data_IF_924841643720
#
_entry.id   IF_924841643720
#
_cell.length_a   1.000
_cell.length_b   1.000
_cell.length_c   1.000
_cell.angle_alpha   90.00
_cell.angle_beta   90.00
_cell.angle_gamma   90.00
#
_symmetry.space_group_name_H-M   'P 1'
#
loop_
_entity.id
_entity.type
_entity.pdbx_description
1 polymer ?
#
# COMPACT_ATOMS: atom_id res chain seq x y z
N UNK A 1 -17.55 11.75 -11.24
CA UNK A 1 -16.77 10.47 -10.58
C UNK A 1 -15.64 11.44 -10.01
N UNK A 2 -15.14 11.08 -8.81
CA UNK A 2 -14.06 11.64 -8.09
C UNK A 2 -12.89 10.63 -8.56
N UNK A 3 -12.28 10.32 -9.74
CA UNK A 3 -10.85 9.67 -9.47
C UNK A 3 -9.89 9.72 -8.31
N UNK A 4 -10.13 8.54 -7.63
CA UNK A 4 -9.51 8.84 -6.30
C UNK A 4 -7.64 7.99 -6.37
N UNK A 5 -6.98 9.35 -6.99
CA UNK A 5 -5.72 8.83 -7.95
C UNK A 5 -4.82 8.41 -6.37
N UNK A 6 -4.46 7.17 -6.12
CA UNK A 6 -4.23 6.18 -5.08
C UNK A 6 -2.36 6.33 -5.39
N UNK A 7 -1.83 6.91 -4.98
CA UNK A 7 -0.43 7.00 -5.11
C UNK A 7 0.50 6.32 -3.94
N UNK A 8 0.40 4.91 -3.74
CA UNK A 8 0.99 4.50 -2.88
C UNK A 8 2.90 4.33 -2.60
N UNK A 9 3.21 4.34 -4.07
CA UNK A 9 4.64 4.63 -3.90
C UNK A 9 5.33 6.47 -3.70
N UNK A 10 4.32 7.06 -3.85
CA UNK A 10 4.42 8.38 -3.55
C UNK A 10 4.63 8.27 -1.66
N UNK A 11 3.67 7.66 -1.19
CA UNK A 11 2.97 7.61 0.41
C UNK A 11 4.39 6.46 0.81
N UNK A 12 4.87 5.86 0.34
CA UNK A 12 6.77 5.19 0.98
C UNK A 12 7.35 6.20 0.54
N UNK A 13 7.60 6.77 -0.22
CA UNK A 13 8.82 7.52 -0.54
C UNK A 13 8.50 8.51 0.50
N UNK A 14 7.54 9.21 0.72
CA UNK A 14 7.57 10.15 1.75
C UNK A 14 7.91 9.11 2.87
N UNK A 15 7.79 8.26 3.54
CA UNK A 15 8.14 7.68 4.57
C UNK A 15 9.46 7.55 4.72
N UNK A 16 9.89 6.89 3.40
CA UNK A 16 11.43 6.96 3.20
C UNK A 16 12.11 8.27 3.71
N UNK A 17 11.60 9.12 3.18
CA UNK A 17 12.24 10.56 3.44
C UNK A 17 12.44 11.16 4.71
N UNK A 18 10.81 10.75 5.66
CA UNK A 18 11.09 11.22 7.10
C UNK A 18 12.02 10.20 8.10
N UNK A 19 12.18 9.15 7.34
CA UNK A 19 13.19 7.88 7.90
C UNK A 19 14.19 8.18 8.18
N UNK A 20 14.86 9.07 6.92
CA UNK A 20 16.14 9.93 6.29
C UNK A 20 16.65 11.13 7.37
N UNK A 21 15.39 11.53 7.40
CA UNK A 21 15.51 13.37 8.50
C UNK A 21 16.01 12.50 10.32
N UNK A 22 15.03 11.61 10.64
CA UNK A 22 14.84 11.13 11.72
C UNK A 22 16.55 10.56 11.65
N UNK A 23 17.76 10.02 11.10
CA UNK A 23 18.70 9.29 11.25
C UNK A 23 19.76 10.72 11.04
N UNK A 24 19.15 11.72 10.75
CA UNK A 24 20.42 13.05 10.61
C UNK A 24 19.97 13.51 11.86
N UNK A 25 19.41 13.27 12.69
CA UNK A 25 19.02 13.42 14.34
C UNK A 25 20.22 13.09 15.55
N UNK A 26 21.14 12.78 14.97
CA UNK A 26 22.57 12.04 15.62
C UNK A 26 23.11 13.72 16.32
N UNK A 27 23.32 14.49 15.61
CA UNK A 27 23.36 15.73 16.08
C UNK A 27 22.89 16.12 17.49
N UNK A 28 21.73 15.90 17.47
CA UNK A 28 21.04 16.00 19.13
C UNK A 28 21.63 15.39 20.14
N UNK A 29 21.78 13.74 20.05
CA UNK A 29 22.38 12.81 20.81
C UNK A 29 23.80 13.24 21.21
N UNK A 30 24.45 13.76 20.31
CA UNK A 30 26.19 14.35 20.33
C UNK A 30 25.64 15.33 21.23
N UNK A 31 25.08 16.37 21.37
CA UNK A 31 24.94 17.55 22.17
C UNK A 31 24.55 17.10 23.96
N UNK A 32 23.93 15.53 24.02
CA UNK A 32 23.04 15.33 25.07
C UNK A 32 24.27 15.03 26.19
N UNK A 33 25.60 14.31 25.53
CA UNK A 33 26.75 14.41 26.32
C UNK A 33 27.62 15.51 26.33
N UNK A 34 27.39 16.73 26.09
CA UNK A 34 28.22 18.05 26.44
C UNK A 34 27.81 18.49 27.21
N UNK A 35 28.66 18.80 28.21
CA UNK A 35 28.63 19.44 29.61
C UNK A 35 29.80 20.49 29.47
N UNK A 36 29.88 21.83 29.38
CA UNK A 36 30.46 22.89 29.01
C UNK A 36 30.89 23.40 30.61
N UNK A 37 32.24 22.91 30.69
CA UNK A 37 32.73 23.87 32.05
C UNK A 37 33.43 25.51 31.82
N UNK A 38 32.76 25.92 32.39
CA UNK A 38 33.29 28.01 31.94
C UNK A 38 34.24 27.77 33.01
N UNK A 39 34.77 26.94 34.54
CA UNK A 39 35.08 27.62 35.67
C UNK A 39 34.17 27.88 36.70
N UNK A 40 35.09 28.21 38.19
CA UNK A 40 34.23 27.92 39.11
C UNK A 40 33.54 29.19 39.70
N UNK A 41 33.82 30.54 38.61
CA UNK A 41 33.30 31.68 39.71
C UNK A 41 31.74 32.17 38.93
N UNK A 42 31.37 33.14 39.67
CA UNK A 42 30.12 33.01 39.78
C UNK A 42 29.42 33.28 38.67
N UNK A 43 29.47 33.97 38.06
CA UNK A 43 29.49 34.59 36.51
C UNK A 43 29.17 32.94 35.56
N UNK A 44 30.56 32.45 35.72
CA UNK A 44 31.03 30.93 34.68
C UNK A 44 29.44 29.87 35.11
N UNK A 45 29.33 29.93 36.35
CA UNK A 45 28.30 28.73 36.73
C UNK A 45 27.06 29.17 35.84
N UNK A 46 26.82 30.72 36.18
CA UNK A 46 25.67 31.65 35.69
C UNK A 46 25.19 30.91 33.99
N UNK A 47 26.46 31.22 34.14
CA UNK A 47 26.73 30.90 31.93
C UNK A 47 26.41 29.43 31.87
N UNK A 48 27.20 28.36 32.57
CA UNK A 48 26.88 26.84 32.49
C UNK A 48 25.33 26.71 32.52
N UNK A 49 24.67 27.01 33.73
CA UNK A 49 22.93 26.82 33.98
C UNK A 49 22.52 27.33 32.45
N UNK A 50 22.50 28.74 32.02
CA UNK A 50 21.90 28.70 30.81
C UNK A 50 22.27 28.05 29.49
N UNK A 51 23.27 27.86 29.79
CA UNK A 51 23.35 26.43 28.52
C UNK A 51 23.00 25.41 28.65
N UNK A 52 23.18 25.08 30.14
CA UNK A 52 22.74 23.40 30.21
C UNK A 52 21.06 23.61 29.96
N UNK A 53 20.30 24.27 30.57
CA UNK A 53 18.79 24.44 30.42
C UNK A 53 18.56 24.65 29.23
N UNK A 54 19.08 25.02 27.35
CA UNK A 54 19.40 25.49 26.58
C UNK A 54 19.39 24.65 26.27
N UNK A 55 20.30 23.42 26.47
CA UNK A 55 21.07 22.20 25.67
C UNK A 55 19.73 21.27 26.07
N UNK A 56 19.06 21.12 27.63
CA UNK A 56 18.39 20.33 27.96
C UNK A 56 16.48 20.29 26.91
N UNK A 57 16.55 21.95 26.76
CA UNK A 57 15.46 22.43 25.61
C UNK A 57 15.46 21.66 24.87
N UNK A 58 16.42 21.66 23.67
CA UNK A 58 16.82 21.34 22.15
C UNK A 58 16.94 19.99 22.48
N UNK A 59 17.37 19.13 23.38
CA UNK A 59 17.56 17.60 23.23
C UNK A 59 16.17 17.12 23.54
N UNK A 60 14.97 18.03 24.62
CA UNK A 60 13.90 17.77 24.90
C UNK A 60 12.89 17.75 23.32
N UNK A 61 13.50 18.97 22.87
CA UNK A 61 12.05 19.12 21.73
C UNK A 61 12.88 18.19 20.38
N UNK A 62 14.33 17.81 20.45
CA UNK A 62 14.39 17.08 19.11
C UNK A 62 13.53 15.07 19.53
N UNK A 63 13.71 15.13 21.01
CA UNK A 63 13.20 13.51 21.11
C UNK A 63 11.60 13.71 20.89
N UNK A 64 11.01 14.53 21.06
CA UNK A 64 9.72 14.86 20.45
C UNK A 64 9.40 15.36 19.24
N UNK A 65 10.19 15.53 18.70
CA UNK A 65 9.77 15.47 17.16
C UNK A 65 10.12 14.46 16.46
N UNK A 66 11.20 13.19 16.93
CA UNK A 66 12.12 12.01 16.96
C UNK A 66 10.10 10.77 16.67
N UNK A 67 9.59 11.53 17.94
CA UNK A 67 8.52 10.70 17.95
C UNK A 67 7.59 10.81 16.84
N UNK A 68 6.66 12.30 16.74
CA UNK A 68 6.34 12.06 15.84
C UNK A 68 6.66 11.91 14.54
N UNK A 69 7.65 12.03 14.07
CA UNK A 69 8.56 12.00 12.60
C UNK A 69 8.36 9.90 12.60
N UNK A 70 8.53 9.42 13.39
CA UNK A 70 8.48 7.94 13.59
C UNK A 70 7.14 7.57 13.51
N UNK A 71 6.05 8.23 14.10
CA UNK A 71 4.26 8.09 13.94
C UNK A 71 3.89 8.30 12.78
N UNK A 72 4.88 9.16 12.17
CA UNK A 72 4.35 9.43 11.11
C UNK A 72 5.08 8.25 9.51
N UNK A 73 6.26 8.34 9.79
CA UNK A 73 6.72 7.17 8.89
C UNK A 73 5.16 5.89 9.18
N UNK A 74 5.19 5.51 10.35
CA UNK A 74 4.63 3.88 10.29
C UNK A 74 3.21 4.16 10.00
N UNK A 75 2.33 5.40 9.94
CA UNK A 75 0.88 6.36 9.14
C UNK A 75 0.94 5.70 8.36
N UNK A 76 2.00 6.43 7.17
CA UNK A 76 2.02 6.67 6.19
C UNK A 76 2.57 4.98 5.06
N UNK A 77 3.24 4.44 5.98
CA UNK A 77 3.40 3.15 5.68
C UNK A 77 1.87 2.45 5.59
N UNK A 78 1.52 1.99 6.41
CA UNK A 78 0.27 1.24 6.95
C UNK A 78 -1.05 2.12 5.99
N UNK A 79 -0.82 3.03 6.06
CA UNK A 79 -1.90 3.50 4.91
C UNK A 79 -1.73 3.21 3.55
N UNK A 80 -0.66 3.00 3.12
CA UNK A 80 0.03 2.24 1.67
C UNK A 80 -0.67 1.48 1.94
N UNK A 81 0.04 0.14 2.74
CA UNK A 81 -0.36 -1.11 2.45
C UNK A 81 -2.19 -1.44 3.01
N UNK A 82 -3.00 -0.74 3.42
CA UNK A 82 -3.96 -0.92 3.47
C UNK A 82 -4.66 -0.13 2.33
N UNK A 83 -4.38 0.54 1.45
CA UNK A 83 -5.24 0.82 0.12
C UNK A 83 -4.50 -0.44 -0.81
N UNK A 84 -3.62 -0.55 -1.03
CA UNK A 84 -2.76 -2.08 -1.95
C UNK A 84 -3.75 -3.07 -1.34
N UNK A 85 -3.83 -3.17 -0.22
CA UNK A 85 -5.09 -4.20 0.31
C UNK A 85 -6.36 -4.99 -0.01
N UNK A 86 -7.15 -2.92 -0.09
CA UNK A 86 -8.47 -3.10 -1.07
C UNK A 86 -7.92 -2.96 -2.32
N UNK A 87 -7.00 -2.36 -2.79
CA UNK A 87 -7.20 -2.76 -4.33
C UNK A 87 -7.27 -4.30 -4.54
N UNK A 88 -6.27 -4.84 -4.19
CA UNK A 88 -5.98 -6.34 -4.39
C UNK A 88 -7.39 -7.17 -4.39
N UNK A 89 -8.09 -6.69 -2.81
CA UNK A 89 -9.34 -7.54 -2.41
C UNK A 89 -10.40 -6.87 -3.59
N UNK A 90 -10.47 -5.39 -4.22
CA UNK A 90 -11.21 -5.26 -5.55
C UNK A 90 -11.16 -6.33 -6.37
N UNK A 91 -9.56 -6.02 -7.09
CA UNK A 91 -9.21 -7.01 -8.41
C UNK A 91 -10.13 -8.10 -7.95
N UNK A 92 -9.56 -9.04 -7.31
CA UNK A 92 -10.17 -10.49 -6.83
C UNK A 92 -11.90 -10.66 -6.75
N UNK A 93 -12.06 -9.51 -6.48
CA UNK A 93 -13.91 -9.92 -6.81
C UNK A 93 -14.03 -9.75 -7.95
N UNK A 94 -13.46 -8.15 -8.62
CA UNK A 94 -13.90 -8.14 -10.10
C UNK A 94 -13.09 -9.67 -10.97
N UNK A 95 -12.36 -10.14 -10.84
CA UNK A 95 -11.87 -11.58 -10.96
C UNK A 95 -13.03 -12.46 -11.17
N UNK A 96 -13.30 -12.87 -9.65
CA UNK A 96 -14.56 -13.67 -9.75
C UNK A 96 -16.04 -13.44 -10.39
N UNK A 97 -16.08 -12.40 -10.31
CA UNK A 97 -17.41 -11.87 -10.90
C UNK A 97 -17.63 -12.25 -13.08
N UNK A 98 -16.18 -11.79 -13.07
CA UNK A 98 -16.21 -11.94 -14.72
C UNK A 98 -15.85 -13.29 -14.80
N UNK A 99 -15.49 -14.59 -13.99
CA UNK A 99 -15.53 -16.05 -14.25
C UNK A 99 -16.25 -16.69 -14.36
N UNK A 100 -17.42 -15.98 -12.73
CA UNK A 100 -18.03 -16.89 -12.52
C UNK A 100 -19.62 -16.36 -12.66
N UNK A 101 -19.72 -14.96 -13.06
CA UNK A 101 -20.85 -14.41 -13.52
C UNK A 101 -21.15 -14.32 -14.84
N UNK A 102 -20.15 -13.72 -15.56
CA UNK A 102 -19.93 -13.55 -17.02
C UNK A 102 -19.70 -14.64 -18.32
N UNK A 103 -18.80 -15.34 -17.70
CA UNK A 103 -18.16 -16.43 -18.49
C UNK A 103 -18.98 -17.90 -17.93
N UNK A 104 -19.57 -17.97 -16.93
CA UNK A 104 -20.88 -18.85 -16.80
C UNK A 104 -22.38 -18.15 -17.43
N UNK A 105 -22.41 -17.43 -17.33
CA UNK A 105 -23.66 -16.71 -18.42
C UNK A 105 -23.41 -16.84 -19.55
N UNK A 106 -22.31 -17.07 -20.30
CA UNK A 106 -22.23 -16.63 -21.88
C UNK A 106 -22.17 -18.39 -21.95
N UNK A 107 -21.59 -19.28 -21.76
CA UNK A 107 -21.78 -20.14 -21.11
C UNK A 107 -23.67 -21.06 -21.25
N UNK A 108 -24.15 -20.50 -20.35
CA UNK A 108 -25.76 -20.73 -20.42
C UNK A 108 -26.47 -20.31 -21.79
N UNK A 109 -25.93 -19.21 -21.73
CA UNK A 109 -26.64 -18.57 -23.11
C UNK A 109 -26.36 -19.29 -24.27
N UNK A 110 -25.20 -19.85 -24.46
CA UNK A 110 -24.81 -20.95 -25.80
C UNK A 110 -25.59 -22.20 -25.41
N UNK A 111 -25.41 -22.85 -24.39
CA UNK A 111 -26.51 -23.99 -24.25
C UNK A 111 -27.82 -23.52 -24.77
N UNK A 112 -28.59 -22.34 -24.36
CA UNK A 112 -29.25 -22.38 -24.76
C UNK A 112 -29.84 -22.23 -25.89
N UNK A 113 -28.93 -21.59 -26.85
CA UNK A 113 -28.82 -21.16 -28.11
C UNK A 113 -29.16 -22.39 -28.82
N UNK A 114 -27.94 -23.48 -28.99
CA UNK A 114 -28.11 -24.70 -28.85
C UNK A 114 -29.39 -25.51 -28.97
N UNK A 115 -30.19 -25.32 -27.76
CA UNK A 115 -31.38 -25.85 -27.11
C UNK A 115 -32.47 -25.60 -28.28
N UNK A 116 -32.41 -24.36 -28.77
CA UNK A 116 -33.58 -23.58 -29.86
C UNK A 116 -33.33 -23.84 -31.16
N UNK A 117 -31.76 -23.83 -31.65
CA UNK A 117 -31.53 -24.20 -32.87
C UNK A 117 -31.42 -25.96 -32.90
N UNK A 118 -32.28 -26.66 -33.07
CA UNK A 118 -32.59 -27.51 -33.92
C UNK A 118 -31.20 -27.83 -34.78
N UNK A 119 -30.16 -27.94 -34.50
CA UNK A 119 -29.06 -28.76 -35.88
C UNK A 119 -29.44 -29.81 -36.58
N UNK A 120 -30.02 -29.56 -37.56
CA UNK A 120 -30.63 -30.58 -39.00
C UNK A 120 -29.74 -31.54 -38.90
N UNK A 121 -28.38 -31.30 -39.45
CA UNK A 121 -27.50 -32.18 -39.43
C UNK A 121 -27.76 -33.50 -38.54
N UNK A 122 -27.65 -34.68 -39.27
CA UNK A 122 -28.17 -36.49 -38.66
C UNK A 122 -26.63 -36.97 -38.45
N UNK A 123 -25.72 -36.22 -37.81
CA UNK A 123 -25.03 -36.84 -37.01
C UNK A 123 -25.12 -36.76 -35.41
N UNK A 124 -24.30 -37.51 -35.52
CA UNK A 124 -24.13 -37.95 -33.45
C UNK A 124 -23.55 -36.99 -32.89
N UNK A 125 -25.01 -36.29 -32.46
CA UNK A 125 -24.67 -35.12 -31.59
C UNK A 125 -23.81 -35.66 -30.07
N UNK A 126 -22.60 -34.91 -29.90
CA UNK A 126 -21.99 -35.14 -28.24
C UNK A 126 -22.36 -33.47 -27.82
N UNK A 127 -23.87 -33.93 -27.40
CA UNK A 127 -24.44 -33.04 -25.95
C UNK A 127 -23.71 -31.68 -25.20
N UNK A 128 -22.14 -32.20 -25.00
CA UNK A 128 -21.42 -32.07 -24.19
C UNK A 128 -20.13 -31.17 -24.35
N UNK A 129 -19.50 -31.00 -25.52
CA UNK A 129 -18.32 -30.20 -25.90
C UNK A 129 -18.74 -28.91 -25.90
N UNK A 130 -19.01 -28.25 -25.82
CA UNK A 130 -19.54 -26.70 -24.89
C UNK A 130 -18.52 -25.59 -26.78
N UNK A 131 -18.85 -26.17 -27.74
CA UNK A 131 -18.06 -25.35 -28.86
C UNK A 131 -19.02 -24.57 -29.55
N UNK A 132 -20.45 -24.71 -29.46
CA UNK A 132 -21.38 -24.34 -30.65
C UNK A 132 -21.30 -24.64 -32.15
N UNK A 133 -20.90 -25.78 -32.66
CA UNK A 133 -20.52 -26.37 -33.59
C UNK A 133 -20.95 -27.45 -33.86
N UNK A 134 -21.37 -27.79 -35.14
CA UNK A 134 -21.47 -29.49 -35.28
C UNK A 134 -19.99 -30.31 -35.54
N UNK A 135 -19.48 -30.97 -34.86
CA UNK A 135 -17.97 -31.73 -35.00
C UNK A 135 -18.35 -32.59 -37.09
N UNK A 136 -19.73 -33.00 -36.80
CA UNK A 136 -19.33 -33.70 -38.23
C UNK A 136 -19.18 -33.23 -39.77
N UNK A 137 -18.01 -32.36 -39.49
CA UNK A 137 -17.57 -31.58 -40.68
C UNK A 137 -15.42 -31.68 -40.36
N UNK A 138 -15.25 -32.11 -39.36
CA UNK A 138 -14.02 -32.46 -38.73
C UNK A 138 -13.52 -33.57 -39.19
N UNK A 139 -13.93 -34.36 -40.11
CA UNK A 139 -13.33 -36.11 -40.47
C UNK A 139 -12.62 -36.00 -41.65
N UNK A 140 -12.00 -35.82 -42.25
CA UNK A 140 -11.08 -35.70 -43.54
C UNK A 140 -9.70 -36.70 -42.89
#
# INVERSE_FOLDING_TARGET
>A
MSDTSFDAEGLRKSARNIGKLLNDMDAFDTIKGQHPDAGSFATAQWLERMVDDRRNGLVSHAAHLKTIFKKLESSLKSIADSMEDADRGNAEKIAKSLEGDLVGKITADDAKTEKRQHNFSGGKNDPDDGNGYDDSFNRN
#
